data_IF_381500375921
#
_entry.id   IF_381500375921
#
_cell.length_a   1.000
_cell.length_b   1.000
_cell.length_c   1.000
_cell.angle_alpha   90.00
_cell.angle_beta   90.00
_cell.angle_gamma   90.00
#
_symmetry.space_group_name_H-M   'P 1'
#
loop_
_entity.id
_entity.type
_entity.pdbx_description
1 polymer ?
#
# COMPACT_ATOMS: atom_id res chain seq x y z
N UNK A 1 -17.93 -22.44 3.40
CA UNK A 1 -19.24 -22.34 2.71
C UNK A 1 -20.16 -21.13 2.36
N UNK A 2 -19.51 -20.39 1.96
CA UNK A 2 -20.89 -19.11 1.81
C UNK A 2 -21.78 -18.87 0.69
N UNK A 3 -23.12 -19.22 1.00
CA UNK A 3 -23.58 -19.41 -0.59
C UNK A 3 -24.44 -17.80 -0.81
N UNK A 4 -23.62 -17.56 -1.85
CA UNK A 4 -24.24 -16.11 -2.07
C UNK A 4 -25.99 -15.64 -2.78
N UNK A 5 -26.36 -15.08 -1.87
CA UNK A 5 -27.81 -14.68 -2.37
C UNK A 5 -27.43 -14.05 -3.74
N UNK A 6 -27.68 -14.77 -4.97
CA UNK A 6 -28.00 -13.90 -6.47
C UNK A 6 -29.66 -13.27 -6.48
N UNK A 7 -30.05 -12.22 -6.27
CA UNK A 7 -31.59 -12.22 -6.69
C UNK A 7 -31.58 -11.66 -7.99
N UNK A 8 -32.07 -12.87 -8.75
CA UNK A 8 -32.93 -12.33 -10.55
C UNK A 8 -34.05 -11.92 -10.21
N UNK A 9 -33.61 -10.69 -11.16
CA UNK A 9 -34.87 -9.77 -11.43
C UNK A 9 -35.21 -9.99 -13.18
N UNK A 10 -36.21 -11.07 -13.53
CA UNK A 10 -36.31 -10.74 -14.56
C UNK A 10 -37.42 -10.51 -15.40
N UNK A 11 -37.18 -9.18 -16.47
CA UNK A 11 -37.76 -8.17 -16.59
C UNK A 11 -38.02 -8.36 -18.02
N UNK A 12 -39.58 -9.52 -18.36
CA UNK A 12 -39.39 -9.13 -19.72
C UNK A 12 -40.54 -8.22 -20.73
N UNK A 13 -39.29 -8.09 -21.80
CA UNK A 13 -39.49 -7.09 -22.70
C UNK A 13 -40.22 -7.56 -23.73
N UNK A 14 -41.60 -7.85 -24.06
CA UNK A 14 -42.23 -8.35 -24.93
C UNK A 14 -42.62 -7.14 -26.32
N UNK A 15 -41.87 -7.06 -27.15
CA UNK A 15 -42.43 -6.66 -28.54
C UNK A 15 -41.71 -7.63 -29.67
N UNK A 16 -42.97 -8.46 -30.62
CA UNK A 16 -42.73 -9.34 -31.88
C UNK A 16 -41.68 -9.83 -32.02
N UNK A 17 -41.86 -11.39 -31.69
CA UNK A 17 -40.98 -12.41 -33.01
C UNK A 17 -40.16 -12.41 -32.81
N UNK A 18 -39.12 -12.18 -31.93
CA UNK A 18 -38.04 -13.34 -31.56
C UNK A 18 -37.52 -13.01 -30.09
N UNK A 19 -37.04 -14.36 -29.44
CA UNK A 19 -37.02 -14.09 -27.53
C UNK A 19 -35.43 -13.52 -27.80
N UNK A 20 -35.12 -12.19 -27.74
CA UNK A 20 -33.45 -11.91 -27.14
C UNK A 20 -33.72 -11.86 -26.11
N UNK A 21 -32.94 -12.80 -25.23
CA UNK A 21 -33.07 -12.84 -23.82
C UNK A 21 -31.90 -11.43 -23.34
N UNK A 22 -32.11 -10.39 -23.35
CA UNK A 22 -30.79 -9.74 -22.80
C UNK A 22 -31.11 -9.45 -21.39
N UNK A 23 -29.65 -10.33 -20.98
CA UNK A 23 -29.33 -10.29 -19.75
C UNK A 23 -28.67 -8.38 -19.15
N UNK A 24 -29.35 -8.03 -18.70
CA UNK A 24 -28.74 -7.48 -18.25
C UNK A 24 -28.47 -7.59 -17.01
N UNK A 25 -26.63 -7.09 -16.76
CA UNK A 25 -25.82 -7.42 -15.14
C UNK A 25 -26.06 -6.16 -14.92
N UNK A 26 -27.32 -6.25 -13.95
CA UNK A 26 -27.17 -4.75 -12.89
C UNK A 26 -26.29 -5.47 -11.68
N UNK A 27 -24.63 -5.56 -11.98
CA UNK A 27 -24.06 -5.91 -10.88
C UNK A 27 -24.81 -4.47 -10.05
N UNK A 28 -25.47 -5.63 -8.56
CA UNK A 28 -25.55 -4.60 -7.86
C UNK A 28 -24.16 -4.38 -7.35
N UNK A 29 -23.60 -3.49 -7.34
CA UNK A 29 -21.85 -2.61 -6.53
C UNK A 29 -22.64 -2.45 -5.32
N UNK A 30 -22.29 -3.83 -4.74
CA UNK A 30 -21.59 -3.39 -3.40
C UNK A 30 -20.90 -2.65 -3.18
N UNK A 31 -21.43 -1.74 -2.05
CA UNK A 31 -20.43 -0.89 -1.50
C UNK A 31 -19.05 -0.75 -1.75
N UNK A 32 -17.97 -0.57 -2.73
CA UNK A 32 -16.27 -0.49 -1.96
C UNK A 32 -15.95 -0.99 -0.85
N UNK A 33 -16.00 -2.43 -0.51
CA UNK A 33 -15.46 -2.59 0.72
C UNK A 33 -14.71 -2.28 1.13
N UNK A 34 -14.38 -0.96 2.29
CA UNK A 34 -14.02 -0.39 3.10
C UNK A 34 -13.05 -1.33 4.38
N UNK A 35 -11.52 -0.98 3.60
CA UNK A 35 -10.74 -2.59 4.38
C UNK A 35 -9.65 -1.28 5.02
N UNK A 36 -9.25 -0.22 4.89
CA UNK A 36 -7.97 0.15 5.55
C UNK A 36 -8.12 -0.04 6.92
N UNK A 37 -7.08 -0.63 7.63
CA UNK A 37 -7.31 -0.61 9.30
C UNK A 37 -5.79 0.44 9.51
N UNK A 38 -6.29 1.22 10.73
CA UNK A 38 -5.66 2.17 11.02
C UNK A 38 -5.47 2.19 13.02
N UNK A 39 -4.38 2.00 13.18
CA UNK A 39 -4.19 0.88 14.56
C UNK A 39 -4.96 0.31 14.92
N UNK A 40 -5.75 -0.83 14.27
CA UNK A 40 -6.50 -1.87 14.47
C UNK A 40 -7.73 -1.11 14.42
N UNK A 41 -8.05 -0.27 14.12
CA UNK A 41 -9.72 0.70 13.88
C UNK A 41 -10.15 0.39 12.33
N UNK A 42 -10.87 -0.27 12.25
CA UNK A 42 -11.26 -0.25 10.28
C UNK A 42 -11.98 1.35 9.81
N UNK A 43 -11.52 1.91 9.15
CA UNK A 43 -11.83 3.39 8.59
C UNK A 43 -12.97 2.97 7.87
N UNK A 44 -13.85 4.03 7.67
CA UNK A 44 -15.25 3.93 7.43
C UNK A 44 -14.70 5.04 6.18
N UNK A 45 -13.65 6.21 6.14
CA UNK A 45 -13.30 6.91 5.14
C UNK A 45 -11.59 7.08 4.56
N UNK A 46 -11.33 7.16 3.77
CA UNK A 46 -9.89 7.29 3.46
C UNK A 46 -9.57 8.47 3.94
N UNK A 47 -8.14 8.59 4.47
CA UNK A 47 -7.52 9.73 5.21
C UNK A 47 -7.21 10.93 4.07
N UNK A 48 -7.52 11.72 3.91
CA UNK A 48 -7.58 12.98 2.34
C UNK A 48 -6.53 13.43 2.21
N UNK A 49 -5.61 13.36 3.14
CA UNK A 49 -4.20 13.45 3.33
C UNK A 49 -3.38 13.42 4.29
N UNK A 50 -1.77 13.44 4.32
CA UNK A 50 -0.88 13.14 5.39
C UNK A 50 -1.33 13.67 6.84
N UNK A 51 -1.50 15.41 6.78
CA UNK A 51 -1.72 15.75 8.01
C UNK A 51 -3.14 15.54 8.54
N UNK A 52 -4.25 14.80 7.97
CA UNK A 52 -4.97 14.34 8.23
C UNK A 52 -5.14 13.03 9.33
N UNK A 53 -4.20 12.45 8.43
CA UNK A 53 -3.64 10.51 9.12
C UNK A 53 -3.08 11.18 10.49
N UNK A 54 -2.04 11.89 10.36
CA UNK A 54 -1.39 12.20 12.06
C UNK A 54 -1.87 12.90 12.90
N UNK A 55 -2.92 13.86 12.30
CA UNK A 55 -3.69 14.46 13.48
C UNK A 55 -5.11 12.87 14.26
N UNK A 56 -5.52 12.31 13.38
CA UNK A 56 -6.38 11.28 13.79
C UNK A 56 -5.72 10.00 14.45
N UNK A 57 -4.35 9.51 14.28
CA UNK A 57 -3.53 8.73 14.35
C UNK A 57 -1.89 8.89 14.74
N UNK A 58 -2.22 9.88 16.06
CA UNK A 58 -0.86 10.13 16.12
C UNK A 58 0.58 9.14 16.62
N UNK A 59 0.10 7.79 16.38
CA UNK A 59 0.95 7.07 16.56
C UNK A 59 1.79 6.79 15.76
N UNK A 60 1.66 7.32 14.46
CA UNK A 60 2.63 7.42 13.24
C UNK A 60 3.50 8.36 13.80
N UNK A 61 3.70 9.15 14.21
CA UNK A 61 4.34 10.32 14.64
C UNK A 61 5.69 9.84 15.45
N UNK A 62 5.19 8.96 16.65
CA UNK A 62 6.19 8.01 17.29
C UNK A 62 7.11 7.71 16.42
N UNK A 63 6.52 6.59 15.54
CA UNK A 63 7.11 5.50 14.69
C UNK A 63 8.17 6.64 13.64
N UNK A 64 7.63 7.35 12.95
CA UNK A 64 8.47 8.43 12.20
C UNK A 64 9.74 8.99 12.92
N UNK A 65 9.39 9.42 14.57
CA UNK A 65 10.34 9.88 15.08
C UNK A 65 11.60 8.69 15.45
N UNK A 66 11.29 7.63 15.31
CA UNK A 66 11.73 6.70 15.82
C UNK A 66 12.66 6.07 14.55
N UNK A 67 12.25 6.47 13.15
CA UNK A 67 12.88 5.53 12.26
C UNK A 67 13.63 7.01 11.92
N UNK A 68 13.77 8.25 12.06
CA UNK A 68 14.09 9.52 11.65
C UNK A 68 15.95 9.74 13.11
N UNK A 69 15.53 8.60 13.69
CA UNK A 69 16.74 8.59 14.57
C UNK A 69 17.35 7.31 14.49
N UNK A 70 17.46 7.07 13.20
CA UNK A 70 18.39 5.91 12.73
C UNK A 70 19.17 5.87 12.63
N UNK A 71 20.69 6.26 12.59
CA UNK A 71 21.81 6.68 11.75
C UNK A 71 21.66 5.88 10.52
N UNK A 72 22.07 6.28 9.47
CA UNK A 72 21.97 6.52 7.94
C UNK A 72 22.74 5.47 7.99
N UNK A 73 22.87 3.70 7.04
CA UNK A 73 24.03 2.88 7.05
C UNK A 73 24.11 2.73 5.76
N UNK A 74 25.27 2.76 5.02
CA UNK A 74 26.03 1.98 4.21
C UNK A 74 25.80 0.53 3.76
N UNK A 75 24.95 0.32 3.10
CA UNK A 75 24.90 -1.31 2.71
C UNK A 75 25.01 -1.71 1.45
N UNK A 76 26.04 -2.64 1.79
CA UNK A 76 27.30 -3.68 0.63
C UNK A 76 26.16 -4.11 -0.01
N UNK A 77 26.34 -5.17 -1.66
CA UNK A 77 25.88 -5.85 -2.57
C UNK A 77 25.42 -6.92 -2.00
N UNK A 78 26.38 -7.35 -0.88
CA UNK A 78 25.80 -8.79 -0.83
C UNK A 78 24.55 -9.09 0.09
N UNK A 79 23.85 -9.55 -0.44
CA UNK A 79 22.26 -9.88 -0.20
C UNK A 79 21.64 -8.89 -0.01
N UNK A 80 22.19 -8.10 -0.73
CA UNK A 80 20.97 -6.60 -1.59
C UNK A 80 20.01 -6.88 -2.49
N UNK A 81 19.08 -6.77 -2.39
CA UNK A 81 18.26 -6.42 -3.77
C UNK A 81 17.42 -5.36 -3.76
N UNK A 82 18.86 -4.23 -4.28
CA UNK A 82 18.66 -2.98 -4.95
C UNK A 82 17.27 -2.52 -6.22
N UNK A 83 16.73 -2.04 -6.01
CA UNK A 83 15.54 -1.32 -6.84
C UNK A 83 15.00 -0.33 -7.03
N UNK A 84 15.12 0.15 -8.28
CA UNK A 84 14.75 1.37 -8.62
C UNK A 84 13.36 1.97 -8.79
N UNK A 85 13.31 3.47 -9.17
CA UNK A 85 11.54 3.32 -9.08
C UNK A 85 10.91 3.22 -10.38
N UNK A 86 9.91 2.48 -9.77
CA UNK A 86 8.65 1.88 -10.58
C UNK A 86 8.80 0.13 -10.61
N UNK A 87 10.14 -0.66 -9.37
CA UNK A 87 10.05 -2.14 -9.98
C UNK A 87 9.44 -1.83 -8.32
N UNK A 88 8.65 -3.16 -8.42
CA UNK A 88 8.42 -4.25 -7.13
C UNK A 88 8.58 -5.81 -6.73
N UNK A 89 9.78 -5.57 -6.36
CA UNK A 89 10.60 -6.65 -5.95
C UNK A 89 9.47 -7.65 -4.80
N UNK A 90 9.66 -9.09 -4.52
CA UNK A 90 8.83 -9.63 -3.50
C UNK A 90 10.23 -10.98 -3.23
N UNK A 91 10.09 -10.98 -1.65
CA UNK A 91 11.09 -11.85 -1.35
C UNK A 91 10.59 -12.02 -0.10
N UNK A 92 10.65 -13.08 0.29
CA UNK A 92 10.75 -14.18 1.47
C UNK A 92 12.04 -14.04 2.17
N UNK A 93 11.67 -14.75 4.04
CA UNK A 93 12.45 -14.93 4.58
C UNK A 93 13.44 -16.50 4.36
N UNK A 94 12.72 -17.14 3.82
CA UNK A 94 13.28 -18.67 2.47
C UNK A 94 14.48 -18.53 1.73
N UNK A 95 14.62 -17.15 1.55
CA UNK A 95 15.36 -16.90 0.39
C UNK A 95 16.42 -16.35 0.89
N UNK A 96 18.34 -18.03 -0.24
CA UNK A 96 19.09 -17.60 0.83
C UNK A 96 19.99 -16.64 0.16
N UNK A 97 19.37 -16.05 -0.94
CA UNK A 97 20.05 -15.12 -1.72
C UNK A 97 19.63 -13.56 -1.54
N UNK A 98 18.84 -13.76 -0.52
CA UNK A 98 18.24 -11.80 -0.32
C UNK A 98 17.92 -12.23 1.18
N UNK A 99 18.86 -11.04 2.01
CA UNK A 99 18.65 -10.67 3.43
C UNK A 99 18.01 -9.28 3.41
N UNK A 100 18.27 -8.18 2.29
CA UNK A 100 18.16 -6.87 2.51
C UNK A 100 17.24 -6.82 0.86
N UNK A 101 16.06 -5.84 1.33
CA UNK A 101 15.50 -5.51 0.06
C UNK A 101 15.37 -3.81 0.52
N UNK A 102 16.04 -2.95 -0.44
CA UNK A 102 16.13 -1.69 -0.52
C UNK A 102 15.82 -0.74 -1.95
N UNK A 103 15.82 0.57 -1.55
CA UNK A 103 16.02 1.54 -2.29
C UNK A 103 16.10 3.57 -2.23
N UNK A 104 16.77 3.75 -2.61
CA UNK A 104 16.67 5.13 -2.25
C UNK A 104 16.39 6.60 -3.00
N UNK A 105 16.98 7.79 -3.06
CA UNK A 105 16.20 8.30 -3.85
C UNK A 105 14.31 9.08 -4.06
N UNK A 106 14.15 8.54 -2.60
CA UNK A 106 12.38 9.17 -2.74
C UNK A 106 11.89 10.48 -2.48
N UNK A 107 12.55 11.07 -3.42
CA UNK A 107 12.22 12.93 -3.06
C UNK A 107 10.72 12.90 -3.20
N UNK A 108 10.13 12.86 -3.86
CA UNK A 108 8.26 12.94 -4.03
C UNK A 108 8.00 11.47 -4.19
N UNK A 109 7.84 10.91 -4.63
CA UNK A 109 7.81 9.46 -4.39
C UNK A 109 7.77 8.90 -3.03
N UNK A 110 6.94 7.73 -3.18
CA UNK A 110 6.67 7.60 -2.07
C UNK A 110 6.90 5.22 -2.17
N UNK A 111 7.51 5.18 -1.01
CA UNK A 111 7.87 3.71 -1.08
C UNK A 111 6.74 3.02 -0.08
N UNK A 112 6.34 1.99 -0.55
CA UNK A 112 5.72 1.20 -0.01
C UNK A 112 5.51 -0.05 0.22
N UNK A 113 5.41 -0.83 1.48
CA UNK A 113 5.78 -1.77 1.75
C UNK A 113 4.68 -2.64 2.36
N UNK A 114 4.20 -3.61 1.59
CA UNK A 114 3.20 -4.70 1.68
C UNK A 114 3.82 -5.85 2.63
N UNK A 115 3.72 -6.19 3.99
CA UNK A 115 4.14 -7.24 4.24
C UNK A 115 3.17 -8.39 4.71
N UNK A 116 3.21 -9.54 4.51
CA UNK A 116 2.00 -11.08 5.98
C UNK A 116 3.21 -11.44 6.68
N UNK A 117 2.26 -10.88 7.62
CA UNK A 117 3.29 -10.92 9.36
C UNK A 117 3.58 -12.60 10.02
N UNK A 118 2.47 -13.48 8.80
CA UNK A 118 2.51 -14.98 9.29
C UNK A 118 3.45 -15.41 8.92
N UNK A 119 4.24 -15.28 7.35
CA UNK A 119 5.79 -16.19 7.07
C UNK A 119 6.84 -14.85 6.86
N UNK A 120 6.44 -13.47 6.81
CA UNK A 120 7.36 -12.58 6.65
C UNK A 120 7.46 -12.75 5.38
N UNK A 121 7.03 -12.60 4.89
CA UNK A 121 7.36 -12.41 3.03
C UNK A 121 6.79 -10.95 2.87
N UNK A 122 7.40 -9.91 1.72
CA UNK A 122 7.60 -8.63 1.60
C UNK A 122 7.29 -7.97 0.26
N UNK A 123 6.67 -7.43 -0.25
CA UNK A 123 6.49 -6.71 -1.55
C UNK A 123 7.40 -5.28 -1.66
N UNK A 124 7.63 -4.68 -2.14
CA UNK A 124 8.28 -3.23 -1.54
C UNK A 124 8.21 -3.06 -3.08
N UNK A 125 7.61 -1.25 -3.30
CA UNK A 125 7.45 -0.79 -4.38
C UNK A 125 8.12 0.89 -4.15
N UNK A 126 8.62 1.26 -5.14
CA UNK A 126 9.11 2.84 -5.35
C UNK A 126 7.93 3.46 -6.08
N UNK A 127 7.23 4.13 -5.82
CA UNK A 127 6.12 4.57 -6.53
C UNK A 127 6.43 6.09 -6.98
N UNK A 128 5.83 6.53 -8.01
CA UNK A 128 5.99 8.12 -8.34
C UNK A 128 4.45 8.43 -8.26
N UNK A 129 3.66 7.80 -8.49
CA UNK A 129 1.76 8.23 -8.46
C UNK A 129 1.64 7.49 -9.93
N UNK A 130 1.74 7.26 -10.82
CA UNK A 130 1.76 6.18 -12.24
C UNK A 130 1.18 5.06 -11.74
N UNK A 131 0.09 3.86 -12.32
CA UNK A 131 -0.60 3.00 -11.89
C UNK A 131 -0.34 2.53 -10.97
N UNK A 132 -0.98 3.49 -9.70
CA UNK A 132 -0.96 2.94 -7.80
C UNK A 132 -1.91 1.56 -7.76
N UNK A 133 -3.19 1.78 -8.78
CA UNK A 133 -4.43 0.75 -8.24
C UNK A 133 -3.80 -0.72 -9.38
N UNK A 134 -2.67 -0.66 -10.42
CA UNK A 134 -2.26 -2.29 -10.84
C UNK A 134 -0.85 -2.48 -9.78
N UNK A 135 -0.54 -1.48 -9.09
CA UNK A 135 0.36 -2.00 -8.03
C UNK A 135 0.00 -2.26 -6.92
N UNK A 136 -0.99 -1.89 -6.16
CA UNK A 136 -1.61 -2.10 -4.92
C UNK A 136 -1.89 -3.62 -5.49
N UNK A 137 -3.17 -3.95 -6.58
CA UNK A 137 -3.55 -5.12 -6.56
C UNK A 137 -2.84 -5.91 -6.64
N UNK A 138 -1.56 -5.95 -7.51
CA UNK A 138 0.13 -6.86 -7.54
C UNK A 138 0.65 -7.32 -6.42
N UNK A 139 1.13 -6.57 -5.77
CA UNK A 139 1.50 -6.64 -4.41
C UNK A 139 1.01 -7.62 -3.46
N UNK A 140 -0.75 -6.98 -3.34
CA UNK A 140 -1.58 -7.71 -2.48
C UNK A 140 -1.43 -9.21 -3.26
N UNK A 141 -1.66 -9.39 -4.28
CA UNK A 141 -1.67 -10.78 -4.82
C UNK A 141 -0.37 -11.36 -4.56
N UNK A 142 0.77 -10.83 -5.00
CA UNK A 142 1.86 -11.37 -4.99
C UNK A 142 1.94 -12.18 -3.21
N UNK A 143 1.66 -11.06 -2.27
CA UNK A 143 2.43 -11.25 -1.25
C UNK A 143 1.64 -12.68 -0.74
N UNK A 144 0.33 -12.73 -1.06
CA UNK A 144 -0.65 -13.64 -0.69
C UNK A 144 -0.28 -15.01 -1.47
N UNK A 145 -0.04 -14.76 -2.66
CA UNK A 145 0.84 -16.20 -3.00
C UNK A 145 2.00 -16.81 -2.49
N UNK A 146 2.86 -15.92 -2.32
CA UNK A 146 4.07 -16.06 -1.29
C UNK A 146 3.72 -16.59 0.13
N UNK A 147 2.97 -16.12 0.46
CA UNK A 147 2.14 -16.93 1.84
C UNK A 147 1.04 -17.84 2.20
N UNK A 148 0.79 -19.06 0.98
CA UNK A 148 0.22 -19.90 0.89
C UNK A 148 0.98 -21.34 1.68
N UNK A 149 -0.38 -21.87 2.44
CA UNK A 149 0.37 -22.46 3.57
C UNK A 149 0.68 -21.75 4.80
N UNK A 150 0.79 -20.23 5.54
CA UNK A 150 0.33 -19.62 6.38
C UNK A 150 -0.75 -18.90 6.55
N UNK A 151 -1.66 -19.44 7.20
CA UNK A 151 -3.28 -18.81 7.90
C UNK A 151 -3.23 -18.05 8.55
N UNK A 152 -2.13 -17.83 9.18
CA UNK A 152 -2.32 -17.38 10.81
C UNK A 152 -1.88 -15.45 10.10
N UNK A 153 -1.55 -15.54 9.34
CA UNK A 153 -0.97 -13.57 9.22
C UNK A 153 -1.81 -12.62 8.29
N UNK A 154 -1.74 -11.33 8.79
CA UNK A 154 -2.12 -10.09 8.22
C UNK A 154 -1.55 -9.82 6.74
N UNK A 155 -1.94 -9.00 6.19
CA UNK A 155 -1.35 -8.20 5.50
C UNK A 155 -1.18 -6.68 5.95
N UNK A 156 0.07 -5.99 6.33
CA UNK A 156 1.03 -5.33 6.65
C UNK A 156 1.21 -4.24 5.90
N UNK A 157 0.85 -2.79 5.75
CA UNK A 157 1.28 -1.75 5.11
C UNK A 157 2.46 -0.92 6.22
N UNK A 158 3.21 -0.55 5.07
CA UNK A 158 4.24 0.50 5.22
C UNK A 158 4.47 1.66 4.99
N UNK A 159 4.79 2.81 4.67
CA UNK A 159 4.82 3.93 4.11
C UNK A 159 5.75 4.79 4.47
N UNK A 160 6.76 5.57 3.17
CA UNK A 160 8.15 6.42 3.36
C UNK A 160 7.84 6.58 2.50
N UNK A 161 8.93 8.46 2.41
CA UNK A 161 9.31 8.80 1.47
C UNK A 161 8.27 9.82 1.28
N UNK A 162 8.36 11.07 0.00
CA UNK A 162 7.08 11.97 0.05
C UNK A 162 7.60 13.32 0.87
N UNK A 163 8.70 13.96 0.71
CA UNK A 163 8.66 15.50 1.17
C UNK A 163 7.70 16.31 0.77
N UNK A 164 7.23 16.88 2.10
CA UNK A 164 6.40 18.41 1.68
C UNK A 164 6.86 19.67 0.86
N UNK A 165 7.00 19.34 -0.79
CA UNK A 165 6.98 20.63 -1.78
C UNK A 165 5.68 21.47 -1.73
N UNK A 166 5.78 22.35 -2.29
CA UNK A 166 4.87 23.61 -2.64
C UNK A 166 4.05 23.03 -3.68
N UNK A 167 4.24 22.13 -4.66
CA UNK A 167 3.34 21.55 -5.75
C UNK A 167 2.74 20.53 -4.88
N UNK A 168 2.78 20.16 -3.83
CA UNK A 168 1.98 19.25 -3.34
C UNK A 168 1.92 17.63 -4.54
N UNK A 169 3.29 17.07 -4.88
CA UNK A 169 3.39 16.23 -5.44
C UNK A 169 2.99 14.91 -4.59
N UNK A 170 3.97 15.03 -3.45
CA UNK A 170 3.48 13.70 -2.33
C UNK A 170 3.06 13.44 -2.29
N UNK A 171 1.77 14.66 -1.68
CA UNK A 171 0.20 14.39 -1.03
C UNK A 171 -0.92 13.66 -2.39
N UNK A 172 -0.37 14.04 -3.38
CA UNK A 172 -1.33 13.51 -4.41
C UNK A 172 -0.60 12.05 -4.70
N UNK A 173 0.41 11.92 -4.53
CA UNK A 173 0.65 10.09 -4.46
C UNK A 173 0.60 9.55 -3.03
N UNK A 174 0.31 10.14 -1.83
CA UNK A 174 0.03 9.59 -0.81
C UNK A 174 -1.77 9.38 -1.02
N UNK A 175 -2.29 10.62 -1.47
CA UNK A 175 -3.73 9.90 -1.75
C UNK A 175 -4.34 8.95 -2.53
N UNK A 176 -3.82 9.12 -3.58
CA UNK A 176 -3.82 8.03 -4.38
C UNK A 176 -3.31 6.58 -4.11
N UNK A 177 -2.36 6.09 -3.25
CA UNK A 177 -1.73 4.99 -2.55
C UNK A 177 -3.00 4.52 -1.41
N UNK A 178 -3.52 5.62 -0.82
CA UNK A 178 -4.33 5.50 0.48
C UNK A 178 -5.44 4.99 -0.20
N UNK A 179 -6.23 5.80 -0.80
CA UNK A 179 -7.51 5.51 -1.84
C UNK A 179 -7.24 4.25 -2.32
N UNK A 180 -6.29 3.65 -3.34
CA UNK A 180 -6.10 2.43 -3.97
C UNK A 180 -6.29 1.25 -2.70
N UNK A 181 -5.38 1.33 -1.77
CA UNK A 181 -5.94 0.61 -0.57
C UNK A 181 -7.06 0.28 0.19
N UNK A 182 -7.19 1.46 0.38
CA UNK A 182 -9.27 1.55 0.77
C UNK A 182 -10.02 0.68 0.04
N UNK A 183 -10.02 0.89 -1.32
CA UNK A 183 -11.09 0.40 -2.10
C UNK A 183 -10.85 -1.44 -2.29
N UNK A 184 -9.46 -1.84 -1.83
CA UNK A 184 -9.24 -3.24 -1.97
C UNK A 184 -10.21 -3.89 -1.19
N UNK A 185 -10.00 -5.45 -1.55
CA UNK A 185 -11.26 -6.74 -1.10
C UNK A 185 -10.26 -7.19 0.09
N UNK A 186 -9.41 -6.88 0.47
CA UNK A 186 -9.10 -7.53 2.13
C UNK A 186 -8.56 -6.29 2.97
N UNK A 187 -8.57 -6.92 4.41
CA UNK A 187 -8.36 -6.48 5.10
C UNK A 187 -6.50 -5.96 5.35
N UNK A 188 -6.12 -4.58 5.20
CA UNK A 188 -4.84 -3.52 5.46
C UNK A 188 -4.47 -2.61 6.15
N UNK A 189 -3.72 -3.45 7.28
CA UNK A 189 -3.10 -2.69 8.46
C UNK A 189 -1.92 -1.91 8.04
N UNK A 190 -2.34 -0.34 8.07
CA UNK A 190 -1.16 0.54 8.20
C UNK A 190 -0.55 0.24 9.50
N UNK A 191 0.39 -0.02 9.29
CA UNK A 191 1.19 -0.41 10.58
C UNK A 191 2.61 0.69 10.82
N UNK A 192 2.55 1.45 9.67
CA UNK A 192 3.99 2.35 10.01
C UNK A 192 3.87 3.42 8.63
N UNK A 193 3.88 4.66 8.78
CA UNK A 193 3.98 5.97 8.27
C UNK A 193 4.96 7.00 8.66
N UNK A 194 5.52 7.81 7.40
CA UNK A 194 7.03 8.44 7.79
C UNK A 194 7.08 9.34 6.31
N UNK A 195 5.70 9.63 5.88
CA UNK A 195 5.36 10.63 4.85
C UNK A 195 4.69 11.92 5.16
N UNK A 196 5.08 12.72 3.74
CA UNK A 196 4.73 14.34 3.79
C UNK A 196 5.43 15.03 4.98
N UNK A 197 4.89 15.89 5.87
CA UNK A 197 5.42 16.58 6.67
C UNK A 197 6.84 15.74 7.76
N UNK A 198 6.23 14.64 7.91
CA UNK A 198 6.92 13.64 9.03
C UNK A 198 8.70 13.60 8.70
N UNK A 199 8.58 13.41 7.31
CA UNK A 199 9.66 12.95 5.95
C UNK A 199 10.67 14.08 5.87
N UNK A 200 9.97 15.32 6.28
CA UNK A 200 10.60 16.87 5.84
C UNK A 200 11.58 17.45 6.58
N UNK A 201 12.72 17.40 6.32
CA UNK A 201 13.72 18.06 6.86
C UNK A 201 13.67 19.80 5.92
N UNK A 202 14.38 20.90 6.67
CA UNK A 202 14.42 21.83 6.18
C UNK A 202 16.03 22.36 5.98
N UNK A 203 16.46 22.19 5.51
CA UNK A 203 17.74 22.27 5.44
C UNK A 203 18.76 23.60 4.27
N UNK A 204 18.80 24.46 4.66
CA UNK A 204 19.52 25.65 3.91
C UNK A 204 18.50 26.13 2.54
N UNK A 205 17.28 26.59 3.55
CA UNK A 205 15.91 27.21 2.98
C UNK A 205 15.60 25.88 1.52
N UNK A 206 16.04 24.45 1.81
CA UNK A 206 15.25 23.74 0.52
C UNK A 206 15.34 22.46 1.22
N UNK A 207 14.11 21.90 0.77
CA UNK A 207 13.22 20.80 1.61
C UNK A 207 13.73 19.72 1.15
N UNK A 208 13.65 18.31 1.85
CA UNK A 208 14.68 16.97 1.24
C UNK A 208 13.99 16.37 2.20
N UNK A 209 13.71 14.96 1.43
CA UNK A 209 13.85 13.36 2.02
C UNK A 209 14.46 12.72 3.35
N UNK A 210 13.99 12.46 4.40
CA UNK A 210 14.96 12.24 5.56
C UNK A 210 15.28 10.72 5.04
N UNK A 211 14.04 9.82 5.43
CA UNK A 211 14.11 8.48 5.11
C UNK A 211 14.50 7.77 3.93
N UNK A 212 15.83 7.26 3.27
CA UNK A 212 15.22 5.98 2.29
C UNK A 212 15.25 4.60 3.02
N UNK A 213 14.60 3.89 2.48
CA UNK A 213 14.16 2.61 3.04
C UNK A 213 14.91 1.60 3.03
N UNK A 214 15.30 0.84 3.88
CA UNK A 214 16.21 -0.59 3.98
C UNK A 214 15.22 -1.58 4.52
N UNK A 215 14.69 -2.69 4.00
CA UNK A 215 14.34 -3.92 4.39
C UNK A 215 14.75 -5.49 5.26
N UNK A 216 15.44 -5.36 6.07
CA UNK A 216 15.83 -6.59 6.69
C UNK A 216 14.76 -7.70 6.20
N UNK A 217 15.19 -8.97 5.61
CA UNK A 217 14.39 -9.70 5.59
C UNK A 217 14.43 -11.15 6.60
N UNK A 218 14.24 -11.62 8.03
CA UNK A 218 15.04 -12.33 8.26
C UNK A 218 14.28 -12.63 9.29
#
# INVERSE_FOLDING_TARGET
>A
MFVDRFSWLIQRCCKQGTDLFVFSFRFLLLPPKMVLVLNGVLQDDCPMGTISLFMQHPIYRDYAQQLLNIPTKSVGPVGLLYIGQREMPAATPHDKNINIVGTDDATTSIIFVVRHSGLGAVVLAHFDGSGVDEAVCAMVARVQELALGYPGGRIELQLIGGYRNPQSCGEEVFYNIMQSFHKHHLEIDLTQACVGELNTVLLLSKFRTTVQLLITIS
#
